data_IF_934229855189
#
_entry.id   IF_934229855189
#
_cell.length_a   1.000
_cell.length_b   1.000
_cell.length_c   1.000
_cell.angle_alpha   90.00
_cell.angle_beta   90.00
_cell.angle_gamma   90.00
#
_symmetry.space_group_name_H-M   'P 1'
#
loop_
_entity.id
_entity.type
_entity.pdbx_description
1 polymer ?
#
# COMPACT_ATOMS: atom_id res chain seq x y z
N UNK A 1 -19.51 10.78 15.28
CA UNK A 1 -18.89 9.37 15.19
C UNK A 1 -18.50 8.51 14.29
N UNK A 2 -19.48 8.30 12.74
CA UNK A 2 -19.07 7.93 11.99
C UNK A 2 -18.10 8.12 10.81
N UNK A 3 -18.19 9.45 10.67
CA UNK A 3 -17.15 10.11 9.74
C UNK A 3 -15.45 9.67 10.59
N UNK A 4 -15.14 9.99 11.53
CA UNK A 4 -14.43 9.31 11.71
C UNK A 4 -14.01 8.15 11.65
N UNK A 5 -14.82 6.92 12.09
CA UNK A 5 -14.79 5.83 11.73
C UNK A 5 -14.06 5.65 10.03
N UNK A 6 -15.03 5.72 9.25
CA UNK A 6 -14.97 5.94 8.40
C UNK A 6 -13.22 6.53 7.28
N UNK A 7 -13.29 7.64 7.42
CA UNK A 7 -12.17 7.77 7.89
C UNK A 7 -10.54 7.44 8.87
N UNK A 8 -10.83 6.54 9.53
CA UNK A 8 -9.86 5.69 9.82
C UNK A 8 -9.39 4.92 9.60
N UNK A 9 -10.70 4.09 8.83
CA UNK A 9 -10.27 2.91 8.01
C UNK A 9 -10.04 3.46 6.53
N UNK A 10 -10.14 4.30 5.89
CA UNK A 10 -9.37 4.83 4.71
C UNK A 10 -7.78 4.87 5.24
N UNK A 11 -7.26 5.83 6.64
CA UNK A 11 -6.26 5.77 6.72
C UNK A 11 -5.11 4.80 6.74
N UNK A 12 -5.95 3.79 7.27
CA UNK A 12 -5.51 2.25 7.77
C UNK A 12 -5.19 1.51 6.41
N UNK A 13 -5.90 1.71 5.32
CA UNK A 13 -5.69 1.65 4.31
C UNK A 13 -4.60 1.65 3.60
N UNK A 14 -4.59 3.37 3.36
CA UNK A 14 -3.32 4.22 3.00
C UNK A 14 -1.96 3.96 3.42
N UNK A 15 -2.33 3.61 5.06
CA UNK A 15 -0.80 3.33 5.69
C UNK A 15 -0.42 2.14 5.54
N UNK A 16 -1.46 1.13 4.73
CA UNK A 16 -1.03 -0.16 4.23
C UNK A 16 -0.20 -0.38 3.12
N UNK A 17 -0.86 0.59 2.38
CA UNK A 17 -0.13 0.76 1.11
C UNK A 17 0.88 1.68 1.19
N UNK A 18 1.37 2.70 2.05
CA UNK A 18 2.68 3.23 2.03
C UNK A 18 3.81 2.06 2.43
N UNK A 19 3.33 1.42 3.45
CA UNK A 19 4.13 0.54 3.83
C UNK A 19 4.58 -0.89 2.59
N UNK A 20 3.27 -1.24 2.30
CA UNK A 20 4.09 -2.57 1.59
C UNK A 20 4.81 -1.65 0.14
N UNK A 21 4.60 -0.14 -0.42
CA UNK A 21 5.18 0.64 -1.48
C UNK A 21 6.67 0.84 -0.65
N UNK A 22 6.96 1.15 0.38
CA UNK A 22 8.65 1.29 1.13
C UNK A 22 9.11 -0.03 1.04
N UNK A 23 8.73 -1.54 1.37
CA UNK A 23 9.12 -3.10 1.10
C UNK A 23 9.30 -3.18 -0.40
N UNK A 24 8.43 -2.43 -1.28
CA UNK A 24 8.48 -2.69 -2.67
C UNK A 24 10.03 -2.04 -3.09
N UNK A 25 9.75 -1.11 -2.65
CA UNK A 25 11.21 -0.19 -3.28
C UNK A 25 12.14 -0.80 -2.63
N UNK A 26 12.62 -1.12 -1.51
CA UNK A 26 13.40 -1.44 -0.90
C UNK A 26 13.64 -3.52 -1.84
N UNK A 27 12.92 -4.02 -2.51
CA UNK A 27 13.31 -5.52 -2.93
C UNK A 27 14.00 -4.98 -4.47
N UNK A 28 13.16 -3.92 -5.17
CA UNK A 28 13.57 -3.07 -5.94
C UNK A 28 15.08 -2.72 -6.24
N UNK A 29 15.04 -2.34 -5.23
CA UNK A 29 17.23 -1.57 -4.87
C UNK A 29 17.86 -2.59 -4.66
N UNK A 30 17.61 -4.24 -4.32
CA UNK A 30 17.95 -5.31 -4.26
C UNK A 30 18.25 -6.17 -5.43
N UNK A 31 17.60 -5.88 -6.47
CA UNK A 31 16.82 -6.25 -7.65
C UNK A 31 18.48 -5.82 -8.78
N UNK A 32 18.51 -4.18 -8.50
CA UNK A 32 19.24 -3.43 -9.36
C UNK A 32 20.76 -3.87 -8.19
N UNK A 33 21.07 -3.99 -7.34
CA UNK A 33 22.32 -4.34 -6.95
C UNK A 33 22.92 -5.61 -7.78
N UNK A 34 22.11 -7.24 -7.20
CA UNK A 34 22.22 -8.01 -8.03
C UNK A 34 22.54 -7.98 -9.74
N UNK A 35 21.37 -7.53 -10.00
CA UNK A 35 21.73 -7.11 -11.91
C UNK A 35 23.20 -6.27 -12.12
N UNK A 36 23.06 -5.53 -11.15
CA UNK A 36 24.76 -4.54 -11.60
C UNK A 36 25.68 -5.53 -11.10
N UNK A 37 25.33 -6.71 -10.02
CA UNK A 37 26.84 -7.49 -9.67
C UNK A 37 27.23 -8.61 -10.52
N UNK A 38 26.14 -9.16 -11.52
CA UNK A 38 26.21 -10.36 -12.09
C UNK A 38 26.35 -9.37 -13.22
N UNK A 39 25.92 -8.36 -14.30
CA UNK A 39 26.65 -7.72 -14.99
C UNK A 39 28.06 -7.32 -14.87
N UNK A 40 28.53 -6.97 -13.53
CA UNK A 40 30.10 -6.66 -13.22
C UNK A 40 30.61 -8.07 -13.47
N UNK A 41 30.12 -9.36 -13.09
CA UNK A 41 30.84 -10.46 -13.02
C UNK A 41 30.94 -11.21 -14.94
N UNK A 42 29.54 -10.79 -15.21
CA UNK A 42 29.37 -11.46 -16.79
C UNK A 42 30.84 -10.13 -17.44
N UNK A 43 31.00 -9.36 -17.25
CA UNK A 43 31.94 -8.33 -18.15
C UNK A 43 33.28 -8.79 -17.76
N UNK A 44 33.52 -9.40 -16.65
CA UNK A 44 34.80 -9.29 -15.93
C UNK A 44 35.87 -10.77 -16.33
N UNK A 45 36.98 -10.48 -17.12
CA UNK A 45 38.16 -11.23 -17.99
C UNK A 45 38.88 -11.69 -17.00
N UNK A 46 38.88 -12.87 -16.67
CA UNK A 46 39.85 -13.52 -15.35
C UNK A 46 40.90 -13.33 -15.94
N UNK A 47 41.41 -14.05 -17.12
CA UNK A 47 42.95 -14.21 -18.05
C UNK A 47 43.48 -12.54 -18.24
N UNK A 48 42.69 -11.59 -18.58
CA UNK A 48 43.21 -10.40 -18.81
C UNK A 48 43.73 -9.97 -17.23
N UNK A 49 42.87 -9.90 -16.58
CA UNK A 49 43.30 -9.94 -14.86
C UNK A 49 44.61 -10.28 -14.40
N UNK A 50 44.63 -11.91 -14.65
CA UNK A 50 45.54 -12.43 -13.95
C UNK A 50 47.33 -12.33 -15.09
N UNK A 51 47.07 -12.10 -16.21
CA UNK A 51 48.04 -10.86 -17.06
C UNK A 51 48.79 -9.62 -16.56
N UNK A 52 47.58 -9.28 -16.01
CA UNK A 52 47.48 -7.73 -15.46
C UNK A 52 48.71 -7.57 -14.12
N UNK A 53 48.14 -8.69 -13.28
CA UNK A 53 48.55 -9.34 -12.00
C UNK A 53 50.10 -9.64 -12.52
N UNK A 54 50.49 -10.39 -13.12
CA UNK A 54 52.14 -11.25 -13.50
C UNK A 54 52.97 -9.97 -14.21
N UNK A 55 52.31 -8.89 -14.96
CA UNK A 55 53.10 -7.99 -15.18
C UNK A 55 53.45 -6.86 -13.72
N UNK A 56 52.38 -6.84 -13.36
CA UNK A 56 52.68 -5.65 -11.70
C UNK A 56 53.65 -6.11 -10.85
N UNK A 57 53.34 -7.97 -10.69
CA UNK A 57 54.77 -9.10 -9.93
C UNK A 57 55.94 -8.62 -10.70
N UNK A 58 56.29 -8.63 -11.89
CA UNK A 58 57.66 -8.60 -12.73
C UNK A 58 57.75 -6.89 -12.55
N UNK A 59 56.79 -5.70 -12.45
CA UNK A 59 57.79 -4.90 -12.14
C UNK A 59 57.95 -4.64 -10.67
N UNK A 60 57.37 -5.11 -9.52
CA UNK A 60 57.70 -5.56 -8.23
C UNK A 60 59.13 -5.99 -8.16
N UNK A 61 58.95 -6.92 -8.39
CA UNK A 61 60.66 -8.24 -8.58
C UNK A 61 62.02 -7.19 -9.33
N UNK A 62 61.37 -6.18 -10.46
CA UNK A 62 62.20 -5.49 -10.94
C UNK A 62 62.68 -4.15 -9.74
N UNK A 63 61.46 -3.62 -9.17
CA UNK A 63 62.17 -2.52 -8.45
C UNK A 63 62.63 -2.86 -7.07
N UNK A 64 62.07 -4.16 -6.61
CA UNK A 64 63.23 -4.71 -5.60
C UNK A 64 64.59 -5.15 -6.05
N UNK A 65 64.48 -5.86 -7.14
CA UNK A 65 65.90 -6.15 -7.65
C UNK A 65 66.74 -4.43 -7.94
N UNK A 66 66.21 -3.52 -8.35
CA UNK A 66 67.00 -1.77 -8.14
C UNK A 66 67.22 -1.69 -6.72
N UNK A 67 66.16 -1.93 -5.99
CA UNK A 67 66.69 -0.98 -4.18
C UNK A 67 67.29 -1.78 -4.15
N UNK A 68 67.78 -3.19 -4.57
CA UNK A 68 68.97 -4.63 -3.63
C UNK A 68 70.34 -3.48 -4.62
N UNK A 69 69.91 -3.35 -5.44
CA UNK A 69 71.32 -2.75 -5.96
C UNK A 69 71.64 -1.31 -5.31
N UNK A 70 70.81 -0.34 -5.69
CA UNK A 70 71.09 0.53 -4.84
C UNK A 70 71.48 0.44 -3.09
N UNK A 71 70.68 0.00 -2.44
CA UNK A 71 71.07 -0.59 -1.04
C UNK A 71 72.90 -1.05 -0.80
N UNK A 72 73.36 -1.74 -1.99
CA UNK A 72 74.57 -2.18 -1.71
C UNK A 72 75.57 -1.19 -2.68
N UNK A 73 74.99 -0.27 -2.89
CA UNK A 73 75.83 0.88 -3.67
C UNK A 73 76.17 2.59 -2.54
N UNK A 74 75.43 1.86 -1.80
CA UNK A 74 75.01 3.21 -0.98
C UNK A 74 76.20 1.93 0.34
N UNK A 75 76.02 1.63 0.55
CA UNK A 75 77.08 0.70 1.74
C UNK A 75 78.26 0.61 0.81
N UNK A 76 78.45 0.54 -0.04
CA UNK A 76 80.11 0.75 -0.73
C UNK A 76 80.56 2.13 -0.10
N UNK A 77 79.54 3.09 -0.78
CA UNK A 77 79.83 4.41 -0.63
C UNK A 77 80.25 5.06 0.96
N UNK A 78 79.56 4.53 1.48
CA UNK A 78 79.40 4.26 3.34
C UNK A 78 80.98 3.94 3.38
N UNK A 79 81.12 2.62 3.50
CA UNK A 79 82.50 2.25 3.34
C UNK A 79 83.34 2.99 2.87
N UNK A 80 83.56 3.12 1.94
CA UNK A 80 84.42 4.27 1.26
C UNK A 80 84.56 5.84 1.41
N UNK A 81 83.18 6.27 2.11
CA UNK A 81 82.94 7.73 2.88
C UNK A 81 84.09 7.52 4.40
N UNK A 82 83.76 6.22 5.16
CA UNK A 82 84.66 5.74 6.38
C UNK A 82 85.91 5.84 6.10
N UNK A 83 86.44 5.45 5.19
CA UNK A 83 88.02 4.83 5.26
C UNK A 83 88.81 6.71 4.49
N UNK A 84 88.05 7.66 3.87
CA UNK A 84 88.87 8.57 3.30
C UNK A 84 88.27 9.30 3.80
N UNK A 85 87.26 9.61 5.33
CA UNK A 85 87.25 10.12 6.55
C UNK A 85 88.47 9.98 7.90
N UNK A 86 88.82 8.63 8.05
CA UNK A 86 90.02 8.74 8.56
C UNK A 86 90.84 8.62 8.55
N UNK A 87 91.42 9.57 6.58
CA UNK A 87 92.42 9.72 6.64
C UNK A 87 92.20 11.74 6.21
N UNK A 88 91.57 12.07 6.73
CA UNK A 88 91.49 13.75 6.82
C UNK A 88 91.72 14.47 7.77
N UNK A 89 92.07 15.56 8.11
CA UNK A 89 92.63 15.93 9.53
C UNK A 89 91.78 17.21 9.73
N UNK A 90 91.27 17.26 10.83
CA UNK A 90 90.46 18.45 11.80
C UNK A 90 91.10 19.70 11.32
N UNK A 91 90.42 20.61 11.16
CA UNK A 91 90.18 22.28 10.88
C UNK A 91 91.68 22.73 12.12
N UNK A 92 91.56 22.26 13.08
CA UNK A 92 92.24 22.29 13.93
C UNK A 92 93.54 22.24 13.95
N UNK A 93 94.24 21.55 13.02
CA UNK A 93 95.58 21.55 12.10
C UNK A 93 95.43 22.28 11.35
N UNK A 94 96.13 23.59 11.03
CA UNK A 94 96.04 24.33 9.98
C UNK A 94 97.15 24.05 9.11
N UNK A 95 98.29 23.69 9.54
CA UNK A 95 99.27 23.07 8.52
C UNK A 95 99.21 22.32 7.57
N UNK A 96 98.62 20.90 7.92
CA UNK A 96 98.05 19.54 7.35
C UNK A 96 96.89 20.00 6.68
N UNK A 97 95.82 20.51 7.14
CA UNK A 97 94.57 20.74 6.51
C UNK A 97 94.36 21.53 5.06
N UNK A 98 95.42 22.62 5.03
CA UNK A 98 95.78 22.84 3.49
C UNK A 98 96.71 22.65 2.80
N UNK A 99 97.28 21.19 2.73
CA UNK A 99 98.28 20.24 2.09
C UNK A 99 96.97 19.48 0.57
N UNK A 100 97.81 19.49 0.19
CA UNK A 100 97.25 19.60 -1.54
C UNK A 100 96.38 17.74 -1.16
N UNK A 101 97.01 17.07 -0.60
CA UNK A 101 96.31 15.75 -0.18
C UNK A 101 95.42 15.95 0.39
N UNK A 102 94.97 16.79 1.78
CA UNK A 102 94.37 16.87 2.25
C UNK A 102 92.40 17.74 1.82
N UNK A 103 93.06 18.75 0.36
CA UNK A 103 92.05 19.31 -0.16
C UNK A 103 91.41 18.12 -1.02
N UNK A 104 92.06 17.21 -1.77
CA UNK A 104 91.98 16.37 -2.71
C UNK A 104 90.75 15.71 -1.56
N UNK A 105 91.23 14.86 -0.47
CA UNK A 105 90.16 14.23 0.67
C UNK A 105 89.52 14.77 1.03
N UNK A 106 89.35 16.05 1.34
CA UNK A 106 88.05 16.32 1.54
C UNK A 106 86.98 16.77 0.17
N UNK A 107 87.76 17.13 -0.85
CA UNK A 107 86.74 17.15 -2.61
C UNK A 107 86.05 15.70 -2.61
N UNK A 108 87.01 14.41 -2.23
CA UNK A 108 85.91 13.11 -1.79
C UNK A 108 85.36 12.86 -1.05
N UNK A 109 85.67 13.60 0.12
CA UNK A 109 84.39 13.16 1.41
C UNK A 109 83.37 13.80 0.74
N UNK A 110 83.19 14.82 0.26
CA UNK A 110 81.83 16.05 -0.34
C UNK A 110 81.16 14.98 -1.22
N UNK A 111 82.10 14.72 -2.18
CA UNK A 111 81.48 13.96 -3.16
C UNK A 111 80.65 12.41 -3.02
N UNK A 112 81.50 11.91 -2.11
CA UNK A 112 80.55 10.50 -1.79
C UNK A 112 80.06 10.93 -0.80
N UNK A 113 79.64 12.03 -0.08
CA UNK A 113 78.51 12.62 0.72
C UNK A 113 77.30 13.06 -0.31
N UNK A 114 77.56 13.60 -1.47
CA UNK A 114 76.53 13.85 -2.45
C UNK A 114 76.15 13.08 -3.30
N UNK A 115 76.86 11.64 -3.17
CA UNK A 115 76.72 9.95 -3.43
C UNK A 115 75.53 9.64 -2.79
N UNK A 116 75.71 9.76 -2.04
CA UNK A 116 75.11 9.11 -0.75
C UNK A 116 73.93 9.44 -0.51
N UNK A 117 73.47 10.81 -0.86
CA UNK A 117 72.62 11.65 -0.76
C UNK A 117 71.56 11.14 -1.80
N UNK A 118 72.44 11.05 -2.88
CA UNK A 118 71.67 10.80 -4.29
C UNK A 118 71.10 9.34 -4.48
N UNK A 119 71.95 8.55 -3.73
CA UNK A 119 71.17 7.07 -3.68
C UNK A 119 70.33 6.63 -2.83
N UNK A 120 70.37 7.37 -1.53
CA UNK A 120 69.54 7.60 -0.48
C UNK A 120 68.00 7.90 -0.79
N UNK A 121 67.80 9.24 -2.30
CA UNK A 121 66.89 9.92 -2.48
C UNK A 121 66.27 9.25 -3.40
N UNK A 122 67.25 8.06 -4.35
CA UNK A 122 66.82 6.94 -4.85
C UNK A 122 65.93 5.93 -4.44
N UNK A 123 66.79 5.49 -3.41
CA UNK A 123 65.64 4.36 -2.31
C UNK A 123 64.49 4.94 -2.44
N UNK A 124 64.11 6.08 -1.59
CA UNK A 124 63.11 6.15 -1.48
C UNK A 124 62.29 6.57 -2.48
N UNK A 125 62.30 6.98 -3.69
CA UNK A 125 61.52 7.02 -5.50
C UNK A 125 61.24 5.60 -4.70
N UNK A 126 62.58 4.74 -5.13
CA UNK A 126 62.10 2.98 -5.80
C UNK A 126 61.12 2.70 -4.87
N UNK A 127 61.18 2.90 -3.14
CA UNK A 127 60.58 2.59 -1.83
C UNK A 127 58.72 3.22 -2.26
N UNK A 128 58.54 4.10 -2.94
CA UNK A 128 57.37 4.66 -3.32
C UNK A 128 56.77 4.36 -4.30
N UNK A 129 57.64 3.77 -5.33
CA UNK A 129 57.42 3.21 -6.17
C UNK A 129 56.51 1.35 -6.45
N UNK A 130 57.30 0.86 -5.22
CA UNK A 130 57.67 -0.31 -4.60
C UNK A 130 56.29 -0.49 -4.32
N UNK A 131 55.60 0.58 -2.98
CA UNK A 131 54.35 0.98 -2.43
C UNK A 131 52.91 0.97 -3.45
N UNK A 132 53.03 1.35 -4.50
CA UNK A 132 52.24 2.08 -5.30
C UNK A 132 51.92 0.73 -5.60
N UNK A 133 52.86 -0.26 -6.68
CA UNK A 133 52.82 -1.42 -7.31
C UNK A 133 52.30 -2.34 -6.23
N UNK A 134 52.76 -2.73 -5.36
CA UNK A 134 51.94 -3.23 -4.39
C UNK A 134 50.59 -3.39 -4.22
N UNK A 135 50.29 -1.91 -3.99
CA UNK A 135 48.50 -1.28 -3.65
C UNK A 135 47.74 -2.04 -5.24
N UNK A 136 48.19 -1.59 -6.31
CA UNK A 136 47.98 -2.35 -7.38
C UNK A 136 47.37 -4.04 -7.51
N UNK A 137 48.79 -4.33 -7.14
CA UNK A 137 48.77 -6.17 -6.72
C UNK A 137 47.72 -6.65 -6.00
N UNK A 138 47.49 -5.38 -4.87
CA UNK A 138 46.39 -6.01 -3.99
C UNK A 138 44.68 -5.95 -4.43
N UNK A 139 44.67 -4.57 -5.13
CA UNK A 139 43.95 -4.64 -5.65
C UNK A 139 43.09 -5.45 -6.97
N UNK A 140 44.12 -5.80 -7.51
CA UNK A 140 44.18 -6.99 -8.41
C UNK A 140 43.74 -8.76 -8.12
N UNK A 141 44.35 -8.58 -6.57
CA UNK A 141 44.10 -10.09 -6.14
C UNK A 141 42.77 -9.87 -5.45
N UNK A 142 42.39 -8.93 -5.21
CA UNK A 142 40.54 -8.93 -4.52
C UNK A 142 39.76 -8.70 -5.48
N UNK A 143 39.87 -8.19 -6.79
CA UNK A 143 39.22 -8.66 -7.78
C UNK A 143 39.09 -9.71 -8.32
N UNK A 144 39.99 -10.65 -8.33
CA UNK A 144 40.51 -12.04 -9.05
C UNK A 144 39.30 -12.90 -7.64
N UNK A 145 39.45 -12.85 -6.77
CA UNK A 145 38.88 -13.57 -5.38
C UNK A 145 37.52 -12.93 -5.18
N UNK A 146 37.12 -11.85 -5.59
CA UNK A 146 35.81 -11.29 -5.91
C UNK A 146 35.09 -12.17 -6.55
N UNK A 147 35.91 -12.67 -7.92
CA UNK A 147 35.17 -13.04 -9.09
C UNK A 147 35.15 -14.76 -8.60
N UNK A 148 36.15 -15.38 -8.04
CA UNK A 148 36.26 -16.90 -7.61
C UNK A 148 35.43 -17.36 -6.78
N UNK A 149 34.69 -16.44 -6.05
CA UNK A 149 33.39 -16.65 -4.85
C UNK A 149 32.12 -16.06 -5.59
N UNK A 150 32.38 -15.24 -6.62
CA UNK A 150 30.82 -15.36 -7.05
C UNK A 150 30.02 -16.15 -8.12
N UNK A 151 29.04 -16.68 -7.50
CA UNK A 151 28.02 -17.90 -7.71
C UNK A 151 27.24 -17.49 -8.70
N UNK A 152 27.25 -17.01 -10.23
CA UNK A 152 26.44 -16.93 -10.79
C UNK A 152 24.73 -17.31 -10.84
N UNK A 153 24.94 -18.67 -10.28
CA UNK A 153 23.30 -19.45 -10.36
C UNK A 153 22.79 -18.97 -9.21
N UNK A 154 23.37 -19.00 -8.16
CA UNK A 154 22.79 -18.50 -6.60
C UNK A 154 22.23 -16.92 -6.68
N UNK A 155 22.91 -16.10 -7.62
CA UNK A 155 22.61 -14.80 -7.55
C UNK A 155 21.28 -14.84 -8.89
N UNK A 156 21.82 -15.96 -9.33
CA UNK A 156 20.38 -16.10 -10.69
C UNK A 156 19.02 -16.12 -9.80
N UNK A 157 19.09 -17.19 -8.90
CA UNK A 157 18.19 -17.93 -8.68
C UNK A 157 17.70 -16.88 -7.00
N UNK A 158 18.49 -15.69 -6.60
CA UNK A 158 17.78 -15.20 -5.49
C UNK A 158 17.03 -13.61 -6.43
N UNK A 159 17.55 -13.76 -7.30
CA UNK A 159 16.51 -12.10 -8.74
C UNK A 159 15.48 -12.60 -8.41
N UNK A 160 15.39 -13.98 -9.21
CA UNK A 160 14.19 -14.43 -9.47
C UNK A 160 13.16 -14.71 -8.59
N UNK A 161 13.45 -14.78 -7.28
CA UNK A 161 13.12 -15.13 -6.06
C UNK A 161 12.63 -13.29 -5.21
N UNK A 162 13.24 -12.81 -5.45
CA UNK A 162 13.09 -10.97 -5.38
C UNK A 162 12.02 -10.21 -6.05
N UNK A 163 12.20 -10.78 -7.42
CA UNK A 163 11.61 -10.41 -8.23
C UNK A 163 9.92 -10.73 -7.97
N UNK A 164 9.90 -12.00 -7.75
CA UNK A 164 8.41 -12.78 -7.29
C UNK A 164 7.63 -12.19 -6.31
N UNK A 165 8.48 -12.26 -5.58
CA UNK A 165 8.69 -11.57 -4.21
C UNK A 165 7.70 -10.14 -4.39
N UNK A 166 8.87 -9.18 -5.33
CA UNK A 166 8.05 -8.02 -5.45
C UNK A 166 7.26 -7.81 -6.21
N UNK A 167 6.35 -8.67 -7.01
CA UNK A 167 5.02 -8.88 -7.61
C UNK A 167 3.88 -9.41 -6.84
N UNK A 168 4.55 -10.23 -6.20
CA UNK A 168 3.45 -10.49 -5.37
C UNK A 168 3.14 -9.28 -4.11
N UNK A 169 4.01 -8.52 -3.73
CA UNK A 169 3.37 -7.48 -3.05
C UNK A 169 2.96 -5.92 -4.11
N UNK A 170 3.33 -5.73 -5.07
CA UNK A 170 2.68 -4.86 -5.98
C UNK A 170 0.93 -5.70 -6.25
N UNK A 171 1.02 -6.95 -6.77
CA UNK A 171 -0.60 -7.39 -6.56
C UNK A 171 -1.60 -7.33 -5.13
N UNK A 172 -0.71 -7.13 -4.00
CA UNK A 172 -1.01 -6.81 -2.61
C UNK A 172 -1.44 -5.16 -2.71
N UNK A 173 -0.60 -4.31 -3.32
CA UNK A 173 -0.74 -3.43 -3.30
C UNK A 173 -2.08 -2.43 -4.28
N UNK A 174 -2.77 -3.21 -5.27
CA UNK A 174 -3.21 -3.45 -6.31
C UNK A 174 -4.50 -3.73 -5.97
N UNK A 175 -4.67 -4.59 -4.78
CA UNK A 175 -5.59 -4.81 -4.37
C UNK A 175 -6.30 -4.06 -3.15
N UNK A 176 -5.29 -3.49 -2.29
CA UNK A 176 -6.02 -2.72 -1.28
C UNK A 176 -6.15 -0.99 -1.97
N UNK A 177 -5.43 -0.60 -3.01
CA UNK A 177 -5.83 0.36 -3.94
C UNK A 177 -7.01 0.52 -4.38
N UNK A 178 -7.95 -1.05 -4.98
CA UNK A 178 -9.16 -1.33 -5.27
C UNK A 178 -9.77 -0.73 -4.46
N UNK A 179 -9.73 -1.22 -2.77
CA UNK A 179 -10.64 -1.24 -1.58
C UNK A 179 -10.52 0.20 -1.36
N UNK A 180 -9.44 1.12 -0.98
CA UNK A 180 -9.52 2.58 -0.94
C UNK A 180 -10.55 3.32 -1.97
N UNK A 181 -10.34 2.86 -3.43
CA UNK A 181 -11.24 3.51 -4.73
C UNK A 181 -12.83 3.23 -4.57
N UNK A 182 -12.74 1.91 -3.93
CA UNK A 182 -14.86 1.39 -3.26
C UNK A 182 -15.06 2.05 -2.44
N UNK A 183 -13.98 2.81 -1.63
CA UNK A 183 -14.37 3.38 -0.16
C UNK A 183 -14.34 4.91 -0.66
N UNK A 184 -13.51 5.39 -1.30
CA UNK A 184 -13.57 6.62 -1.87
C UNK A 184 -14.98 6.87 -2.88
N UNK A 185 -15.26 6.43 -3.36
CA UNK A 185 -16.53 6.32 -4.23
C UNK A 185 -17.58 5.98 -3.70
N UNK A 186 -17.95 5.55 -2.76
CA UNK A 186 -19.23 5.20 -1.68
C UNK A 186 -19.30 6.23 -0.89
N UNK A 187 -18.19 6.54 -0.43
CA UNK A 187 -18.51 7.83 1.21
C UNK A 187 -17.92 9.00 0.39
N UNK A 188 -16.82 9.26 -0.40
CA UNK A 188 -16.25 10.38 -0.68
C UNK A 188 -17.65 11.72 -0.93
N UNK A 189 -18.38 11.54 -1.60
CA UNK A 189 -19.36 12.20 -2.25
C UNK A 189 -20.56 12.70 -0.48
N UNK A 190 -20.50 11.86 -0.45
CA UNK A 190 -21.48 11.81 1.48
C UNK A 190 -20.88 12.36 2.42
N UNK A 191 -19.42 12.25 2.95
CA UNK A 191 -18.48 12.64 3.79
C UNK A 191 -18.24 14.39 3.10
N UNK A 192 -18.21 14.65 1.77
CA UNK A 192 -17.92 16.32 1.51
C UNK A 192 -19.39 16.98 1.33
N UNK A 193 -20.88 16.13 1.43
CA UNK A 193 -22.09 16.98 1.72
C UNK A 193 -21.65 16.84 3.10
N UNK A 194 -21.76 16.38 3.68
CA UNK A 194 -21.57 16.20 5.74
C UNK A 194 -20.57 17.60 5.69
N UNK A 195 -19.75 17.82 5.30
CA UNK A 195 -19.06 19.10 5.90
C UNK A 195 -19.41 20.24 5.43
N UNK A 196 -19.88 20.35 4.36
CA UNK A 196 -20.54 21.42 3.67
C UNK A 196 -21.89 21.48 5.00
N UNK A 197 -22.80 20.84 4.86
CA UNK A 197 -23.79 21.00 5.83
C UNK A 197 -23.34 21.64 7.27
N UNK A 198 -22.08 20.98 7.66
CA UNK A 198 -21.81 21.33 8.90
C UNK A 198 -21.48 22.30 8.78
N UNK A 199 -20.33 23.14 7.74
CA UNK A 199 -19.46 24.67 7.70
C UNK A 199 -20.61 25.42 7.95
N UNK A 200 -22.10 25.26 6.96
CA UNK A 200 -23.08 25.87 6.99
C UNK A 200 -24.02 26.36 8.06
N UNK A 201 -24.19 25.17 8.93
CA UNK A 201 -24.39 24.90 10.02
C UNK A 201 -23.95 26.41 11.02
N UNK A 202 -22.65 26.22 11.05
CA UNK A 202 -21.55 26.70 12.07
C UNK A 202 -21.48 28.23 11.61
N UNK A 203 -21.75 28.78 10.42
CA UNK A 203 -21.81 30.15 9.87
C UNK A 203 -23.20 30.77 10.09
N UNK A 204 -24.37 29.76 9.72
CA UNK A 204 -25.86 30.47 10.38
C UNK A 204 -25.80 30.43 11.91
N UNK A 205 -25.11 29.70 12.95
CA UNK A 205 -24.91 29.66 13.95
C UNK A 205 -24.38 31.16 14.42
N UNK A 206 -23.01 31.79 13.75
CA UNK A 206 -22.54 32.58 14.15
C UNK A 206 -23.32 34.30 13.39
N UNK A 207 -24.17 33.65 12.80
CA UNK A 207 -25.21 34.95 12.38
C UNK A 207 -25.69 34.97 13.71
N UNK A 208 -26.76 34.00 13.45
CA UNK A 208 -27.67 34.12 14.61
C UNK A 208 -27.19 34.83 16.00
N UNK A 209 -25.76 34.82 16.33
CA UNK A 209 -25.05 35.18 17.87
C UNK A 209 -24.92 36.56 17.32
N UNK A 210 -24.50 37.07 16.05
CA UNK A 210 -24.55 38.21 16.33
C UNK A 210 -25.08 39.06 16.18
N UNK A 211 -26.52 38.85 15.22
CA UNK A 211 -28.23 39.24 15.25
C UNK A 211 -28.21 39.24 16.24
N UNK A 212 -28.01 38.34 17.36
CA UNK A 212 -28.53 38.32 19.33
C UNK A 212 -27.56 39.53 19.68
N UNK A 213 -26.35 39.96 19.59
CA UNK A 213 -25.32 40.95 19.76
C UNK A 213 -26.07 42.00 19.56
N UNK A 214 -26.79 42.41 18.32
CA UNK A 214 -27.72 43.59 17.94
C UNK A 214 -28.62 43.90 18.60
N UNK A 215 -29.13 43.01 19.25
CA UNK A 215 -30.37 42.41 19.80
C UNK A 215 -30.37 43.43 20.91
N UNK A 216 -29.06 42.81 21.93
CA UNK A 216 -28.97 42.99 23.25
C UNK A 216 -28.20 44.55 23.23
N UNK A 217 -27.61 45.15 22.30
CA UNK A 217 -27.11 46.40 22.12
C UNK A 217 -28.45 47.44 22.08
N UNK A 218 -29.09 47.05 20.86
CA UNK A 218 -31.21 47.62 21.57
C UNK A 218 -31.29 47.95 21.90
N UNK A 219 -31.59 47.11 23.11
CA UNK A 219 -31.86 47.33 24.62
C UNK A 219 -31.22 48.28 25.48
N UNK A 220 -29.74 47.65 25.55
CA UNK A 220 -29.42 49.01 26.26
C UNK A 220 -28.69 50.44 25.85
N UNK A 221 -28.85 50.55 24.68
CA UNK A 221 -29.04 51.72 24.43
C UNK A 221 -29.65 53.34 24.57
N UNK A 222 -29.28 53.85 25.24
CA UNK A 222 -29.25 55.27 25.64
C UNK A 222 -30.18 55.86 25.39
N UNK A 223 -30.30 56.60 23.68
CA UNK A 223 -30.89 57.21 22.92
C UNK A 223 -31.55 56.36 21.77
N UNK A 224 -31.98 57.53 21.12
CA UNK A 224 -32.58 57.32 19.73
C UNK A 224 -31.14 57.15 18.86
N UNK A 225 -30.42 57.79 18.81
CA UNK A 225 -28.77 58.04 17.96
C UNK A 225 -28.24 56.73 18.45
N UNK A 226 -28.26 56.14 19.22
CA UNK A 226 -27.29 54.52 19.26
C UNK A 226 -28.08 53.58 18.73
N UNK A 227 -29.44 53.88 19.02
CA UNK A 227 -30.38 52.75 18.36
C UNK A 227 -30.58 52.47 16.75
N UNK A 228 -30.50 53.96 15.97
CA UNK A 228 -30.03 54.53 14.55
C UNK A 228 -28.52 53.57 14.19
N UNK A 229 -27.78 53.97 15.12
CA UNK A 229 -26.35 53.38 14.63
C UNK A 229 -26.12 51.50 14.65
N UNK A 230 -27.13 51.17 15.66
CA UNK A 230 -26.84 49.64 16.03
C UNK A 230 -27.59 49.38 14.49
N UNK A 231 -29.08 49.54 14.58
CA UNK A 231 -29.97 49.33 13.03
C UNK A 231 -29.03 49.56 11.77
N UNK A 232 -27.82 50.56 11.42
CA UNK A 232 -27.49 50.49 10.34
C UNK A 232 -26.24 49.56 10.24
N UNK A 233 -25.93 49.45 11.14
CA UNK A 233 -24.45 48.64 11.96
C UNK A 233 -24.97 46.70 11.04
N UNK A 234 -26.26 46.32 11.86
CA UNK A 234 -26.89 45.16 11.57
C UNK A 234 -27.66 45.70 10.14
N UNK A 235 -27.75 46.47 9.18
CA UNK A 235 -27.94 46.93 8.21
C UNK A 235 -27.08 46.16 6.75
N UNK A 236 -25.89 47.14 7.35
CA UNK A 236 -24.52 46.70 6.63
C UNK A 236 -24.30 45.42 6.76
N UNK A 237 -24.01 44.84 7.95
CA UNK A 237 -23.57 43.49 8.08
C UNK A 237 -24.73 42.52 7.46
N UNK A 238 -26.10 42.27 7.30
CA UNK A 238 -27.25 41.89 7.14
C UNK A 238 -28.53 42.01 6.09
N UNK A 239 -28.03 43.01 5.33
CA UNK A 239 -28.88 43.72 4.44
C UNK A 239 -30.40 44.32 4.65
N UNK A 240 -30.69 44.19 5.94
CA UNK A 240 -31.52 44.34 6.96
C UNK A 240 -31.26 44.64 8.29
N UNK A 241 -32.07 46.34 8.50
CA UNK A 241 -31.72 46.76 9.97
C UNK A 241 -32.28 46.59 10.95
N UNK A 242 -33.08 45.06 10.90
CA UNK A 242 -34.03 43.92 11.92
C UNK A 242 -33.30 42.81 12.39
N UNK A 243 -32.16 42.95 13.54
CA UNK A 243 -31.34 42.08 14.24
C UNK A 243 -32.67 41.43 14.37
N UNK A 244 -33.78 41.12 14.89
CA UNK A 244 -34.80 40.01 15.20
C UNK A 244 -35.23 39.39 13.91
N UNK A 245 -35.82 40.06 12.81
CA UNK A 245 -35.84 39.29 11.90
C UNK A 245 -34.26 38.33 10.89
N UNK A 246 -33.63 38.82 11.03
CA UNK A 246 -31.59 38.02 11.09
C UNK A 246 -31.71 37.05 11.69
N UNK A 247 -32.25 37.37 12.92
CA UNK A 247 -32.25 35.77 14.16
C UNK A 247 -32.80 34.37 13.76
N UNK A 248 -34.14 35.19 13.28
CA UNK A 248 -35.54 34.32 13.06
C UNK A 248 -35.21 33.69 11.21
N UNK A 249 -35.03 34.80 10.77
CA UNK A 249 -34.50 33.71 9.41
C UNK A 249 -33.61 32.19 9.43
N UNK A 250 -32.71 33.48 10.42
CA UNK A 250 -30.91 32.35 9.91
C UNK A 250 -31.30 30.83 10.80
N UNK A 251 -31.93 31.41 12.03
CA UNK A 251 -32.69 29.86 12.86
C UNK A 251 -33.59 29.10 12.36
N UNK A 252 -34.19 29.54 11.47
CA UNK A 252 -35.09 28.57 10.54
C UNK A 252 -34.60 28.00 9.72
N UNK A 253 -33.27 28.53 8.82
CA UNK A 253 -32.65 27.67 7.97
C UNK A 253 -32.05 26.65 8.72
N UNK A 254 -31.14 27.20 10.01
CA UNK A 254 -30.39 26.32 11.19
C UNK A 254 -31.03 24.92 11.09
N UNK A 255 -32.57 25.56 11.55
CA UNK A 255 -33.20 24.15 11.94
C UNK A 255 -33.57 23.01 10.61
N UNK A 256 -33.42 23.68 9.61
CA UNK A 256 -33.29 23.04 8.03
C UNK A 256 -32.41 22.04 7.96
N UNK A 257 -30.86 22.72 7.95
CA UNK A 257 -29.59 22.16 8.20
C UNK A 257 -29.52 21.09 8.95
N UNK A 258 -29.41 21.08 10.20
CA UNK A 258 -29.44 20.29 11.45
C UNK A 258 -30.64 19.04 11.11
N UNK A 259 -31.78 19.20 10.31
CA UNK A 259 -32.58 17.99 9.79
C UNK A 259 -31.58 16.91 8.55
N UNK A 260 -31.06 17.98 7.50
CA UNK A 260 -30.29 17.33 6.41
C UNK A 260 -29.32 16.42 6.83
N UNK A 261 -28.62 17.20 8.43
CA UNK A 261 -27.16 16.35 8.53
C UNK A 261 -27.98 15.23 9.40
N UNK A 262 -29.02 15.13 10.59
CA UNK A 262 -29.38 13.94 10.83
C UNK A 262 -29.21 12.92 9.84
N UNK A 263 -30.52 13.39 8.79
CA UNK A 263 -30.67 12.34 7.76
C UNK A 263 -29.57 11.99 7.22
N UNK A 264 -28.40 12.70 6.41
CA UNK A 264 -27.45 12.14 5.95
C UNK A 264 -25.93 11.50 7.19
N UNK A 265 -26.27 12.02 8.50
CA UNK A 265 -25.48 11.03 9.18
C UNK A 265 -26.11 9.47 9.15
N UNK A 266 -27.66 9.67 9.24
CA UNK A 266 -28.50 8.04 9.71
C UNK A 266 -28.06 7.29 8.03
N UNK A 267 -28.04 8.40 6.58
CA UNK A 267 -27.43 7.42 5.42
C UNK A 267 -26.15 6.74 5.87
N UNK A 268 -25.27 8.00 5.88
CA UNK A 268 -24.18 7.44 5.74
C UNK A 268 -23.66 6.17 7.04
N UNK A 269 -24.41 5.92 8.48
CA UNK A 269 -24.42 4.65 9.11
C UNK A 269 -24.98 3.99 8.38
N UNK A 270 -26.17 3.28 7.57
CA UNK A 270 -26.22 2.96 6.74
C UNK A 270 -25.80 2.02 6.08
N UNK A 271 -25.35 3.10 5.35
CA UNK A 271 -24.09 2.77 4.41
C UNK A 271 -22.77 1.63 4.81
N UNK A 272 -22.76 2.20 5.75
CA UNK A 272 -20.94 1.71 6.51
C UNK A 272 -21.45 0.60 7.02
N UNK A 273 -22.62 0.53 7.91
CA UNK A 273 -23.05 -1.06 8.15
C UNK A 273 -23.47 -1.79 7.06
N UNK A 274 -23.68 -1.65 6.20
CA UNK A 274 -23.34 -2.95 4.98
C UNK A 274 -21.59 -2.88 4.37
N UNK A 275 -21.52 -1.78 4.34
CA UNK A 275 -20.05 -1.87 3.79
C UNK A 275 -18.89 -2.93 4.69
N UNK A 276 -18.63 -2.93 5.95
CA UNK A 276 -18.56 -3.15 7.13
C UNK A 276 -18.69 -4.69 7.42
N UNK A 277 -19.90 -4.90 6.78
CA UNK A 277 -20.64 -6.52 6.77
C UNK A 277 -19.94 -7.77 5.83
N UNK A 278 -19.78 -8.86 7.27
CA UNK A 278 -19.13 -9.76 6.27
C UNK A 278 -19.95 -10.79 6.16
N UNK A 279 -20.50 -11.15 4.92
CA UNK A 279 -21.60 -12.23 4.43
C UNK A 279 -20.30 -13.17 3.87
N UNK A 280 -20.45 -14.49 3.94
CA UNK A 280 -20.03 -16.06 3.75
C UNK A 280 -21.26 -16.28 3.38
N UNK A 281 -22.17 -16.59 3.73
CA UNK A 281 -23.47 -17.41 2.99
C UNK A 281 -25.03 -16.64 2.88
N UNK A 282 -25.60 -17.10 2.12
CA UNK A 282 -27.07 -16.68 1.56
C UNK A 282 -27.61 -17.71 1.74
N UNK A 283 -28.42 -17.80 2.87
CA UNK A 283 -30.00 -18.77 2.66
C UNK A 283 -30.97 -18.10 1.78
N UNK A 284 -31.52 -18.96 1.12
CA UNK A 284 -33.02 -17.85 0.60
C UNK A 284 -34.40 -18.62 0.74
N UNK A 285 -35.51 -17.84 1.00
CA UNK A 285 -36.71 -18.08 1.33
C UNK A 285 -37.03 -17.96 -0.11
N UNK A 286 -36.72 -19.12 -0.85
CA UNK A 286 -37.34 -19.50 -2.23
C UNK A 286 -38.68 -19.59 -2.52
N UNK A 287 -39.64 -19.45 -1.37
CA UNK A 287 -41.17 -19.86 -1.13
C UNK A 287 -41.11 -18.27 -2.10
N UNK A 288 -40.67 -17.28 -0.83
CA UNK A 288 -41.05 -15.84 -0.81
C UNK A 288 -40.17 -15.03 -2.10
N UNK A 289 -39.10 -15.51 -2.97
CA UNK A 289 -38.77 -15.24 -4.19
C UNK A 289 -39.40 -15.70 -5.17
N UNK A 290 -40.43 -16.47 -5.63
CA UNK A 290 -41.03 -17.13 -6.62
C UNK A 290 -42.20 -16.35 -6.37
N UNK A 291 -42.71 -14.79 -5.96
CA UNK A 291 -43.57 -14.17 -5.50
C UNK A 291 -42.99 -12.39 -6.80
N UNK A 292 -43.93 -11.66 -7.21
CA UNK A 292 -43.39 -10.52 -7.45
C UNK A 292 -45.24 -9.99 -7.29
N UNK A 293 -45.23 -8.93 -6.46
CA UNK A 293 -46.23 -8.02 -6.05
C UNK A 293 -48.10 -9.34 -5.46
N UNK A 294 -47.56 -10.35 -5.16
CA UNK A 294 -48.51 -11.36 -4.91
C UNK A 294 -48.86 -12.19 -5.76
N UNK A 295 -48.11 -11.90 -7.06
CA UNK A 295 -48.29 -12.36 -8.54
C UNK A 295 -47.30 -14.00 -8.37
N UNK A 296 -47.54 -14.90 -8.81
CA UNK A 296 -46.41 -15.83 -8.57
C UNK A 296 -45.69 -16.27 -10.18
N UNK A 297 -44.69 -15.99 -10.09
CA UNK A 297 -43.75 -15.96 -10.86
C UNK A 297 -42.95 -16.94 -11.36
N UNK A 298 -42.74 -18.12 -10.73
CA UNK A 298 -42.10 -19.03 -10.94
C UNK A 298 -40.62 -19.00 -10.23
N UNK A 299 -39.15 -19.68 -10.93
CA UNK A 299 -38.21 -19.32 -10.69
C UNK A 299 -37.54 -18.27 -11.43
N UNK A 300 -38.22 -17.85 -12.21
CA UNK A 300 -37.48 -16.32 -13.36
C UNK A 300 -36.47 -15.67 -12.26
N UNK A 301 -37.10 -14.99 -11.45
CA UNK A 301 -36.32 -14.00 -10.42
C UNK A 301 -35.34 -14.77 -9.21
N UNK A 302 -35.84 -16.06 -8.63
CA UNK A 302 -34.75 -16.42 -8.05
C UNK A 302 -33.28 -17.54 -8.95
N UNK A 303 -33.99 -17.88 -9.95
CA UNK A 303 -32.42 -18.43 -11.11
C UNK A 303 -31.45 -17.23 -11.11
N UNK A 304 -31.97 -16.33 -11.78
CA UNK A 304 -31.09 -15.18 -11.90
C UNK A 304 -30.26 -14.58 -10.84
N UNK A 305 -30.90 -14.00 -9.54
CA UNK A 305 -30.64 -13.69 -8.57
C UNK A 305 -29.48 -14.95 -7.58
N UNK A 306 -29.56 -16.06 -8.06
CA UNK A 306 -28.95 -17.58 -7.42
C UNK A 306 -27.64 -17.00 -7.92
N UNK A 307 -27.86 -17.36 -9.47
CA UNK A 307 -26.51 -17.22 -10.65
C UNK A 307 -25.77 -16.52 -9.99
N UNK A 308 -26.33 -15.55 -10.02
CA UNK A 308 -24.90 -14.33 -9.67
C UNK A 308 -24.80 -14.37 -7.94
N UNK A 309 -25.20 -14.69 -6.89
CA UNK A 309 -25.20 -14.65 -6.01
C UNK A 309 -24.42 -16.04 -5.65
N UNK A 310 -24.02 -16.99 -5.82
CA UNK A 310 -23.05 -17.58 -5.88
C UNK A 310 -21.47 -17.47 -6.20
N UNK A 311 -21.75 -16.26 -7.25
CA UNK A 311 -20.13 -16.27 -7.43
C UNK A 311 -19.18 -15.71 -6.22
N UNK A 312 -19.88 -14.48 -5.30
CA UNK A 312 -19.61 -14.21 -4.38
C UNK A 312 -19.76 -15.16 -2.89
N UNK A 313 -20.62 -16.00 -2.41
CA UNK A 313 -21.05 -16.34 -1.79
C UNK A 313 -21.65 -18.07 -2.17
N UNK A 314 -21.34 -18.71 -0.16
CA UNK A 314 -22.45 -19.83 0.08
C UNK A 314 -23.70 -20.10 -0.44
N UNK A 315 -24.55 -20.04 -1.08
CA UNK A 315 -25.80 -19.86 -1.39
C UNK A 315 -26.56 -21.61 -1.32
N UNK A 316 -27.53 -21.22 -0.15
CA UNK A 316 -28.69 -22.49 -0.44
C UNK A 316 -29.91 -21.47 -0.42
N UNK A 317 -31.00 -22.67 -1.07
CA UNK A 317 -32.32 -22.39 -1.47
C UNK A 317 -32.95 -23.05 -0.62
N UNK A 318 -34.02 -23.03 0.30
CA UNK A 318 -35.40 -23.44 1.03
C UNK A 318 -36.25 -23.09 0.09
N UNK A 319 -37.11 -23.92 -0.07
CA UNK A 319 -38.38 -24.17 -0.05
C UNK A 319 -39.54 -24.98 0.84
N UNK A 320 -40.67 -24.40 0.68
CA UNK A 320 -41.62 -25.30 1.81
C UNK A 320 -42.15 -26.12 0.55
N UNK A 321 -43.11 -27.18 1.35
CA UNK A 321 -43.21 -28.33 0.34
C UNK A 321 -44.27 -28.22 -0.70
N UNK A 322 -45.26 -26.90 -0.54
CA UNK A 322 -46.34 -26.11 -1.13
C UNK A 322 -45.77 -25.93 -2.93
N UNK A 323 -44.01 -25.76 -2.99
CA UNK A 323 -43.38 -25.44 -4.04
C UNK A 323 -43.37 -26.83 -5.13
N UNK A 324 -44.07 -27.95 -4.96
CA UNK A 324 -43.91 -28.74 -5.85
C UNK A 324 -45.17 -29.06 -6.47
N UNK A 325 -46.55 -28.93 -5.99
CA UNK A 325 -47.32 -28.29 -6.28
C UNK A 325 -47.92 -27.38 -7.37
N UNK A 326 -47.08 -26.52 -6.78
CA UNK A 326 -47.39 -24.86 -7.71
C UNK A 326 -46.40 -25.42 -8.87
N UNK A 327 -45.21 -25.87 -8.97
CA UNK A 327 -44.29 -25.70 -9.95
C UNK A 327 -45.24 -26.97 -11.23
N UNK A 328 -45.27 -28.33 -10.31
CA UNK A 328 -45.76 -29.49 -10.77
C UNK A 328 -44.75 -30.19 -11.32
N UNK A 329 -43.51 -29.81 -9.87
CA UNK A 329 -41.96 -30.69 -10.65
C UNK A 329 -42.13 -31.47 -9.33
N UNK A 330 -40.71 -32.81 -9.45
CA UNK A 330 -40.49 -33.15 -8.33
C UNK A 330 -38.80 -32.87 -7.61
N UNK A 331 -38.50 -32.79 -6.51
CA UNK A 331 -37.21 -32.24 -5.66
C UNK A 331 -36.15 -32.20 -6.49
N UNK A 332 -35.84 -33.33 -7.31
CA UNK A 332 -34.83 -33.76 -8.78
C UNK A 332 -34.77 -32.31 -9.63
N UNK A 333 -36.21 -32.37 -10.20
CA UNK A 333 -36.56 -31.14 -11.27
C UNK A 333 -36.25 -29.90 -10.54
N UNK A 334 -36.74 -29.78 -9.50
CA UNK A 334 -36.65 -28.38 -8.87
C UNK A 334 -34.74 -28.15 -8.86
N UNK A 335 -34.04 -28.76 -8.05
CA UNK A 335 -33.01 -29.02 -8.44
C UNK A 335 -32.34 -29.01 -9.17
N UNK A 336 -32.70 -28.97 -10.27
CA UNK A 336 -32.05 -29.04 -12.05
C UNK A 336 -32.20 -27.56 -12.39
N UNK A 337 -33.01 -26.57 -12.05
CA UNK A 337 -33.10 -25.28 -12.79
C UNK A 337 -31.76 -24.76 -12.29
N UNK A 338 -31.09 -25.32 -10.88
CA UNK A 338 -30.28 -24.35 -10.55
C UNK A 338 -28.59 -24.39 -10.56
N UNK A 339 -27.58 -23.79 -10.58
CA UNK A 339 -26.19 -24.02 -10.95
C UNK A 339 -25.84 -25.04 -9.58
N UNK A 340 -25.17 -26.39 -10.01
CA UNK A 340 -24.72 -27.18 -9.36
C UNK A 340 -24.01 -26.97 -7.74
N UNK A 341 -23.32 -25.67 -7.63
CA UNK A 341 -23.13 -25.05 -6.38
C UNK A 341 -23.75 -24.50 -5.63
N UNK A 342 -25.20 -24.47 -5.92
CA UNK A 342 -26.46 -23.87 -5.15
C UNK A 342 -26.75 -25.22 -4.01
N UNK A 343 -27.01 -25.05 -3.41
CA UNK A 343 -27.97 -26.43 -2.30
C UNK A 343 -29.20 -26.42 -2.40
N UNK A 344 -30.28 -26.69 -2.76
CA UNK A 344 -31.54 -26.63 -2.83
C UNK A 344 -31.53 -27.84 -1.76
N UNK A 345 -32.75 -27.17 -1.07
CA UNK A 345 -34.17 -28.56 -0.27
C UNK A 345 -35.36 -28.06 -0.34
N UNK A 346 -36.03 -29.10 -0.47
CA UNK A 346 -37.03 -28.87 -0.61
C UNK A 346 -38.11 -29.51 0.52
N UNK A 347 -38.62 -29.10 1.77
CA UNK A 347 -39.19 -29.35 2.98
C UNK A 347 -40.37 -30.57 2.63
N UNK A 348 -40.68 -31.52 3.88
CA UNK A 348 -41.58 -32.29 4.08
C UNK A 348 -42.92 -31.46 4.29
N UNK A 349 -44.06 -32.33 4.16
CA UNK A 349 -44.89 -31.92 4.14
C UNK A 349 -45.37 -31.19 5.42
N UNK A 350 -46.09 -30.23 5.99
CA UNK A 350 -45.85 -29.42 7.40
C UNK A 350 -45.00 -29.33 8.06
N UNK A 351 -43.70 -28.66 7.11
CA UNK A 351 -42.81 -28.10 7.68
C UNK A 351 -42.65 -26.48 7.07
N UNK A 352 -41.85 -25.57 7.50
CA UNK A 352 -42.60 -24.45 7.09
C UNK A 352 -40.80 -24.56 6.71
N UNK A 353 -40.48 -23.30 5.66
CA UNK A 353 -38.97 -23.16 5.40
C UNK A 353 -38.56 -22.02 6.45
N UNK A 354 -39.25 -21.35 6.81
CA UNK A 354 -38.82 -20.25 8.19
C UNK A 354 -38.08 -20.88 9.17
N UNK A 355 -38.60 -21.84 9.76
CA UNK A 355 -37.90 -22.66 11.00
C UNK A 355 -36.56 -22.98 10.29
N UNK A 356 -36.21 -23.57 9.49
CA UNK A 356 -35.04 -24.75 9.26
C UNK A 356 -34.24 -23.06 8.33
N UNK A 357 -34.36 -22.03 8.00
CA UNK A 357 -33.74 -21.16 7.72
C UNK A 357 -32.86 -20.56 8.49
N UNK A 358 -33.47 -20.16 9.95
CA UNK A 358 -33.58 -19.60 11.20
C UNK A 358 -32.63 -20.53 12.12
N UNK A 359 -32.80 -21.38 11.64
CA UNK A 359 -31.67 -23.06 12.55
C UNK A 359 -30.80 -23.22 12.05
N UNK A 360 -30.62 -22.81 10.36
CA UNK A 360 -29.07 -23.25 9.90
C UNK A 360 -28.71 -21.69 10.05
N UNK A 361 -28.95 -20.70 10.56
CA UNK A 361 -28.23 -19.65 10.58
C UNK A 361 -27.79 -19.14 11.92
N UNK A 362 -28.53 -20.07 12.54
CA UNK A 362 -28.15 -19.66 14.44
C UNK A 362 -26.72 -20.23 15.16
N UNK A 363 -25.97 -19.26 15.47
CA UNK A 363 -25.22 -19.49 15.64
C UNK A 363 -23.82 -18.71 14.66
N UNK A 364 -24.00 -18.61 13.74
CA UNK A 364 -23.05 -17.97 12.26
C UNK A 364 -23.30 -16.89 11.98
N UNK A 365 -22.33 -15.60 12.32
CA UNK A 365 -22.70 -14.97 12.08
C UNK A 365 -22.58 -14.23 10.84
N UNK A 366 -21.77 -14.72 9.79
CA UNK A 366 -21.14 -14.61 8.35
C UNK A 366 -22.51 -15.06 7.86
N UNK A 367 -23.77 -15.44 8.09
CA UNK A 367 -25.00 -16.00 7.45
C UNK A 367 -25.84 -15.31 7.34
N UNK A 368 -26.67 -15.38 6.16
CA UNK A 368 -27.63 -14.11 5.63
C UNK A 368 -28.98 -14.42 5.35
N UNK A 369 -30.51 -14.33 5.76
CA UNK A 369 -31.31 -14.55 4.97
C UNK A 369 -31.63 -13.67 4.03
N UNK A 370 -32.64 -14.13 3.12
CA UNK A 370 -32.95 -13.25 1.87
C UNK A 370 -33.93 -13.84 1.57
N UNK A 371 -35.27 -13.06 2.42
CA UNK A 371 -36.88 -12.79 2.26
C UNK A 371 -37.20 -11.40 2.76
N UNK A 372 -38.35 -11.15 1.73
CA UNK A 372 -39.21 -10.18 2.82
C UNK A 372 -40.34 -10.30 3.57
N UNK A 373 -39.87 -11.70 4.39
CA UNK A 373 -40.62 -12.10 5.08
C UNK A 373 -39.71 -11.19 6.40
N UNK A 374 -40.02 -10.73 7.54
CA UNK A 374 -39.65 -10.35 8.68
C UNK A 374 -39.53 -11.65 9.79
N UNK A 375 -40.10 -12.43 9.51
CA UNK A 375 -39.88 -13.57 10.86
C UNK A 375 -40.46 -13.03 12.31
N UNK A 376 -42.01 -12.54 12.13
CA UNK A 376 -41.87 -11.58 13.54
C UNK A 376 -42.45 -12.28 13.86
N UNK A 377 -43.00 -13.57 14.42
CA UNK A 377 -43.02 -14.82 15.17
C UNK A 377 -41.83 -15.47 15.74
N UNK A 378 -40.45 -14.81 15.21
CA UNK A 378 -39.51 -15.94 15.92
C UNK A 378 -38.48 -14.66 16.57
N UNK A 379 -38.87 -14.04 17.22
CA UNK A 379 -38.21 -12.91 17.34
C UNK A 379 -36.93 -13.36 18.75
N UNK A 380 -36.92 -14.28 18.72
CA UNK A 380 -35.80 -15.02 19.65
C UNK A 380 -34.53 -15.49 18.57
N UNK A 381 -34.65 -15.77 17.73
CA UNK A 381 -33.06 -16.57 16.54
C UNK A 381 -32.22 -14.78 16.68
N UNK A 382 -31.25 -15.48 16.38
CA UNK A 382 -30.36 -14.39 16.57
C UNK A 382 -30.07 -13.83 15.36
N UNK A 383 -30.40 -14.55 14.30
CA UNK A 383 -30.27 -14.30 12.65
C UNK A 383 -31.70 -12.99 12.90
N UNK A 384 -32.39 -13.17 13.43
CA UNK A 384 -33.25 -11.85 13.72
C UNK A 384 -33.32 -10.58 14.51
N UNK A 385 -32.88 -10.79 16.09
CA UNK A 385 -32.21 -9.87 17.04
C UNK A 385 -30.85 -9.18 16.04
N UNK A 386 -29.88 -9.83 15.12
CA UNK A 386 -28.73 -9.15 14.72
C UNK A 386 -29.07 -8.51 13.51
N UNK A 387 -30.58 -8.47 13.05
CA UNK A 387 -30.49 -7.43 11.70
C UNK A 387 -29.95 -8.61 10.44
N UNK A 388 -29.83 -9.76 10.44
CA UNK A 388 -29.56 -10.44 9.01
C UNK A 388 -30.24 -11.25 8.21
N UNK A 389 -31.77 -10.19 8.20
CA UNK A 389 -32.15 -10.76 7.06
C UNK A 389 -32.35 -9.79 6.07
N UNK A 390 -31.90 -9.95 5.00
CA UNK A 390 -31.75 -9.16 3.62
C UNK A 390 -33.02 -8.86 3.09
N UNK A 391 -33.65 -8.06 2.22
CA UNK A 391 -34.39 -7.85 1.63
C UNK A 391 -34.53 -7.60 0.18
N UNK A 392 -35.42 -8.02 -0.72
CA UNK A 392 -35.08 -8.07 -2.04
C UNK A 392 -36.37 -7.23 -2.29
N UNK A 393 -36.08 -6.36 -3.77
CA UNK A 393 -37.21 -5.81 -4.48
C UNK A 393 -37.06 -5.98 -5.72
N UNK A 394 -38.22 -6.19 -6.51
CA UNK A 394 -38.50 -6.32 -8.16
C UNK A 394 -39.29 -5.75 -8.81
N UNK A 395 -38.42 -4.97 -9.39
CA UNK A 395 -39.23 -3.31 -9.89
C UNK A 395 -38.67 -3.54 -11.69
N UNK A 396 -39.08 -3.21 -12.77
CA UNK A 396 -38.45 -2.68 -13.84
C UNK A 396 -37.74 -4.26 -14.95
N UNK A 397 -38.31 -5.30 -14.44
CA UNK A 397 -37.64 -6.22 -15.03
C UNK A 397 -36.23 -6.99 -14.27
N UNK A 398 -36.09 -5.81 -13.11
CA UNK A 398 -34.64 -5.90 -12.02
C UNK A 398 -35.08 -6.56 -10.88
N UNK A 399 -34.13 -7.25 -10.33
CA UNK A 399 -33.88 -7.57 -8.58
C UNK A 399 -32.84 -6.82 -8.23
N UNK A 400 -33.51 -5.91 -7.05
CA UNK A 400 -32.88 -5.35 -5.98
C UNK A 400 -32.50 -5.78 -4.86
N UNK A 401 -31.20 -6.14 -4.37
CA UNK A 401 -30.51 -6.84 -3.33
C UNK A 401 -29.55 -5.43 -2.41
N UNK A 402 -30.34 -4.23 -2.13
CA UNK A 402 -29.74 -3.40 -1.45
C UNK A 402 -28.95 -2.75 -0.60
N UNK A 403 -28.94 -4.34 0.46
CA UNK A 403 -27.84 -4.55 1.47
C UNK A 403 -26.61 -5.19 0.67
N UNK A 404 -26.83 -5.77 -0.34
CA UNK A 404 -25.31 -6.01 -1.12
C UNK A 404 -24.74 -5.36 -2.18
N UNK A 405 -25.32 -4.07 -2.68
CA UNK A 405 -25.05 -3.68 -3.51
C UNK A 405 -25.43 -4.16 -4.66
N UNK A 406 -26.14 -5.43 -5.29
CA UNK A 406 -26.56 -6.02 -6.26
C UNK A 406 -28.41 -6.08 -6.83
N UNK A 407 -27.81 -5.46 -8.30
CA UNK A 407 -29.01 -5.00 -9.39
C UNK A 407 -28.62 -6.78 -10.29
N UNK A 408 -29.53 -7.48 -10.57
CA UNK A 408 -29.61 -8.34 -11.74
C UNK A 408 -31.00 -8.11 -12.78
N UNK A 409 -30.58 -8.12 -13.52
CA UNK A 409 -31.80 -8.09 -14.81
C UNK A 409 -32.49 -9.59 -15.45
N UNK A 410 -33.48 -9.32 -14.93
CA UNK A 410 -34.67 -10.35 -15.20
C UNK A 410 -34.31 -10.72 -16.48
N UNK A 411 -33.37 -11.32 -17.30
CA UNK A 411 -33.84 -11.62 -18.84
C UNK A 411 -35.23 -12.02 -19.34
N UNK A 412 -35.68 -11.37 -20.42
CA UNK A 412 -37.11 -11.91 -21.11
C UNK A 412 -36.36 -12.98 -21.67
N UNK A 413 -36.71 -14.39 -21.68
CA UNK A 413 -36.58 -15.68 -22.21
C UNK A 413 -35.18 -15.77 -22.27
N UNK A 414 -35.00 -16.94 -20.97
CA UNK A 414 -34.04 -18.29 -21.19
C UNK A 414 -34.72 -18.49 -19.81
N UNK A 415 -35.70 -19.37 -19.75
CA UNK A 415 -35.97 -19.94 -18.70
C UNK A 415 -35.46 -21.50 -18.74
N UNK A 416 -34.20 -21.63 -18.17
CA UNK A 416 -33.79 -23.73 -18.51
C UNK A 416 -34.88 -24.60 -18.48
N UNK A 417 -36.10 -24.22 -17.84
CA UNK A 417 -37.77 -24.81 -18.47
C UNK A 417 -38.20 -24.42 -19.91
N UNK A 418 -37.08 -25.02 -20.73
CA UNK A 418 -37.50 -25.10 -22.36
C UNK A 418 -39.01 -25.19 -22.41
N UNK A 419 -39.77 -25.40 -23.44
CA UNK A 419 -41.15 -25.66 -23.72
C UNK A 419 -41.47 -27.30 -23.64
N UNK A 420 -41.43 -27.80 -22.11
CA UNK A 420 -41.96 -28.95 -22.06
C UNK A 420 -43.49 -29.42 -21.56
N UNK A 421 -44.33 -28.30 -21.62
CA UNK A 421 -45.77 -28.25 -21.19
C UNK A 421 -46.75 -28.04 -22.15
N UNK A 422 -46.34 -27.77 -23.99
CA UNK A 422 -47.61 -27.81 -24.73
C UNK A 422 -47.81 -29.61 -24.95
N UNK A 423 -49.32 -29.83 -24.65
CA UNK A 423 -49.47 -31.38 -25.03
C UNK A 423 -50.14 -32.15 -23.72
N UNK A 424 -51.30 -31.16 -23.18
CA UNK A 424 -52.41 -32.57 -23.25
C UNK A 424 -53.53 -31.20 -23.65
N UNK A 425 -54.33 -31.60 -24.94
CA UNK A 425 -55.28 -31.49 -25.28
C UNK A 425 -56.47 -31.60 -25.15
N UNK A 426 -57.43 -30.47 -24.80
CA UNK A 426 -59.04 -30.79 -24.41
C UNK A 426 -59.54 -31.49 -22.63
#
# INVERSE_FOLDING_TARGET
MIMVKVKSQLEEQKRAVASLDAERSKLERQVEEIERAVQEYRSFDPDISREEMARLERVNSAVVSKMATAASTAQSIKMQLQEVKSKTVSLFHPFEYFKPEQKSARKQVAELQAGLEAVSSALRALAAERDETNALISKQAERLAAFSEFDESDQMTELERIKFNAEKISDAINCKKDVIAKIERKFGPLLNQLTHLIDEATSLRKAIAQAKGFEADLHDAANGSERRLIHQECEELFGTGSPSRVANEKAGKLRSVERNLTKLEDRIEREFAKHDRVVERILIDGSNLCYDNGVFIRFHALSHLTDELVKRFEVMVVFDASIRSRMKLDDDRITSVFDHRIKVKVLATKQTADELLLKIAEGKPGTYILSNDRFADFPEYEVVKANRILRFEIADQRIFVSDLDLEVPMASGNSRLGPALGGIGT
#
